data_IF_093013280977
#
_entry.id   IF_093013280977
#
_cell.length_a   1.000
_cell.length_b   1.000
_cell.length_c   1.000
_cell.angle_alpha   90.00
_cell.angle_beta   90.00
_cell.angle_gamma   90.00
#
_symmetry.space_group_name_H-M   'P 1'
#
loop_
_entity.id
_entity.type
_entity.pdbx_description
1 polymer ?
#
# COMPACT_ATOMS: atom_id res chain seq x y z
N UNK A 1 -7.54 -1.63 11.54
CA UNK A 1 -6.08 -1.99 11.42
C UNK A 1 -4.72 -3.02 11.54
N UNK A 2 -4.93 -4.05 10.41
CA UNK A 2 -4.26 -5.11 10.28
C UNK A 2 -2.81 -5.18 9.74
N UNK A 3 -1.94 -5.92 10.17
CA UNK A 3 -0.39 -5.69 9.48
C UNK A 3 -0.99 -7.09 7.97
N UNK A 4 -0.36 -6.79 6.80
CA UNK A 4 -0.36 -7.33 5.79
C UNK A 4 0.51 -7.45 5.18
N UNK A 5 1.13 -8.65 4.51
CA UNK A 5 2.40 -8.57 3.67
C UNK A 5 1.96 -8.17 1.94
N UNK A 6 1.43 -7.35 1.67
CA UNK A 6 1.66 -6.93 -0.01
C UNK A 6 2.32 -7.70 -0.75
N UNK A 7 2.33 -7.64 -1.88
CA UNK A 7 3.11 -8.22 -3.02
C UNK A 7 2.86 -7.21 -4.57
N UNK A 8 3.70 -6.26 -4.58
CA UNK A 8 2.91 -5.25 -5.71
C UNK A 8 3.97 -5.57 -7.42
N UNK A 9 3.11 -5.98 -7.89
CA UNK A 9 3.75 -6.78 -9.10
C UNK A 9 3.84 -5.39 -10.66
N UNK A 10 2.74 -4.82 -10.76
CA UNK A 10 2.72 -3.57 -12.02
C UNK A 10 1.70 -2.72 -11.69
N UNK A 11 1.95 -1.88 -12.62
CA UNK A 11 1.09 -0.24 -12.68
C UNK A 11 1.21 0.59 -11.10
N UNK A 12 0.77 2.03 -11.35
CA UNK A 12 1.16 2.91 -11.02
C UNK A 12 0.27 3.16 -9.39
N UNK A 13 0.80 2.18 -8.80
CA UNK A 13 0.22 2.68 -7.10
C UNK A 13 1.21 3.74 -6.60
N UNK A 14 0.34 5.33 -6.27
CA UNK A 14 0.87 6.17 -5.79
C UNK A 14 0.23 6.43 -4.96
N UNK A 15 1.22 7.01 -3.48
CA UNK A 15 0.40 7.25 -1.99
C UNK A 15 1.46 8.81 -2.08
N UNK A 16 0.67 9.15 -0.92
CA UNK A 16 1.75 10.27 0.04
C UNK A 16 2.33 9.85 0.82
N UNK A 17 3.61 10.60 0.77
CA UNK A 17 4.86 10.31 2.05
C UNK A 17 4.66 11.14 2.82
N UNK A 18 5.32 10.84 4.06
CA UNK A 18 4.94 12.10 5.24
C UNK A 18 5.37 13.11 4.63
N UNK A 19 5.99 13.61 3.86
CA UNK A 19 6.48 15.24 4.12
C UNK A 19 5.30 15.51 2.49
N UNK A 20 4.12 14.78 2.39
CA UNK A 20 3.16 15.34 1.72
C UNK A 20 3.74 15.11 -0.30
N UNK A 21 4.26 14.45 -0.35
CA UNK A 21 5.02 14.02 -1.92
C UNK A 21 3.87 13.05 -2.48
N UNK A 22 3.54 13.00 -3.47
CA UNK A 22 2.85 12.18 -4.62
C UNK A 22 4.07 11.09 -4.75
N UNK A 23 4.33 9.82 -4.34
CA UNK A 23 5.02 9.39 -4.84
C UNK A 23 4.87 7.91 -5.19
N UNK A 24 5.38 6.90 -5.94
CA UNK A 24 5.31 6.06 -6.59
C UNK A 24 5.17 4.57 -5.52
N UNK A 25 4.68 3.77 -5.59
CA UNK A 25 5.51 2.45 -5.19
C UNK A 25 5.88 1.41 -5.69
N UNK A 26 6.48 1.35 -5.70
CA UNK A 26 7.67 0.52 -7.01
C UNK A 26 7.29 -0.61 -6.36
N UNK A 27 7.18 -1.69 -7.72
CA UNK A 27 7.53 -3.46 -7.30
C UNK A 27 8.08 -3.79 -6.03
N UNK A 28 7.47 -4.94 -5.33
CA UNK A 28 8.43 -4.95 -4.23
C UNK A 28 7.27 -5.81 -3.51
N UNK A 29 7.82 -6.45 -1.93
CA UNK A 29 7.19 -7.22 -0.98
C UNK A 29 6.95 -5.63 -0.42
N UNK A 30 6.13 -5.47 0.51
CA UNK A 30 5.65 -4.93 1.56
C UNK A 30 5.02 -5.08 3.22
N UNK A 31 5.50 -4.73 4.14
CA UNK A 31 4.39 -4.56 5.26
C UNK A 31 3.41 -3.60 5.02
N UNK A 32 2.16 -3.68 4.78
CA UNK A 32 1.41 -2.69 5.13
C UNK A 32 0.47 -2.35 5.80
N UNK A 33 0.16 -1.29 6.75
CA UNK A 33 -1.07 -1.33 7.90
C UNK A 33 -2.40 -1.00 6.95
N UNK A 34 -3.23 -2.01 7.01
CA UNK A 34 -4.50 -1.98 6.66
C UNK A 34 -5.60 -1.38 7.07
N UNK A 35 -6.04 -0.44 7.27
CA UNK A 35 -7.39 0.32 7.76
C UNK A 35 -8.42 1.16 6.80
N UNK A 36 -8.83 0.44 6.56
CA UNK A 36 -10.38 0.63 5.72
C UNK A 36 -10.28 0.89 4.35
N UNK A 37 -10.04 2.24 4.11
CA UNK A 37 -9.75 2.63 2.77
C UNK A 37 -8.29 3.19 2.29
N UNK A 38 -7.34 2.62 3.51
CA UNK A 38 -6.01 3.58 3.71
C UNK A 38 -5.12 1.95 3.67
N UNK A 39 -4.11 2.49 3.38
CA UNK A 39 -2.83 1.49 3.20
C UNK A 39 -1.72 2.24 3.66
N UNK A 40 -1.09 1.85 4.36
CA UNK A 40 0.32 2.48 4.93
C UNK A 40 1.58 1.63 4.70
N UNK A 41 2.26 1.62 3.49
CA UNK A 41 3.55 0.68 3.10
C UNK A 41 4.92 1.40 4.16
N UNK A 42 5.48 0.52 4.67
CA UNK A 42 6.31 0.77 5.68
C UNK A 42 7.47 0.52 4.59
N UNK A 43 8.44 1.39 4.76
CA UNK A 43 9.80 1.36 3.75
C UNK A 43 9.64 1.75 2.23
N UNK A 44 8.26 2.40 2.15
CA UNK A 44 8.11 2.68 0.56
C UNK A 44 8.46 3.50 -0.33
N UNK A 45 8.75 5.04 0.44
CA UNK A 45 9.30 6.37 0.03
C UNK A 45 11.09 5.44 0.20
N UNK A 46 11.63 5.67 -0.83
CA UNK A 46 12.81 5.13 -1.60
C UNK A 46 14.10 6.58 -1.13
N UNK A 47 13.15 7.55 -1.16
CA UNK A 47 14.27 8.54 -0.19
C UNK A 47 14.62 9.07 0.61
N UNK A 48 13.76 8.29 1.80
CA UNK A 48 14.04 8.33 3.18
C UNK A 48 13.35 6.83 3.80
N UNK A 49 13.32 6.42 3.62
CA UNK A 49 12.86 5.02 4.27
C UNK A 49 11.64 5.03 4.74
N UNK A 50 11.01 6.64 4.36
CA UNK A 50 9.80 6.04 5.59
C UNK A 50 8.45 5.87 4.65
N UNK A 51 7.56 6.11 5.38
CA UNK A 51 5.82 5.65 5.08
C UNK A 51 5.27 6.30 3.38
N UNK A 52 4.28 5.62 2.92
CA UNK A 52 3.59 6.32 2.06
C UNK A 52 2.28 5.28 2.39
N UNK A 53 1.28 6.45 2.08
CA UNK A 53 -0.25 5.89 2.77
C UNK A 53 -0.71 6.14 1.33
N UNK A 54 -1.07 4.95 0.89
CA UNK A 54 -2.34 4.87 -0.35
C UNK A 54 -3.68 4.65 0.18
N UNK A 55 -4.47 5.57 -0.76
CA UNK A 55 -6.26 5.72 -0.72
C UNK A 55 -6.45 5.06 -1.67
N UNK A 56 -7.07 3.71 -1.16
CA UNK A 56 -7.74 2.37 -1.89
C UNK A 56 -8.68 3.45 -2.73
N UNK A 57 -9.40 4.19 -2.53
CA UNK A 57 -11.25 4.91 -3.18
C UNK A 57 -9.92 5.49 -4.15
N UNK A 58 -8.95 6.15 -4.75
CA UNK A 58 -8.17 6.59 -5.47
C UNK A 58 -8.16 5.45 -6.81
N UNK A 59 -7.97 4.37 -6.27
CA UNK A 59 -7.66 3.18 -7.40
C UNK A 59 -8.85 2.10 -7.45
N UNK A 60 -9.99 2.28 -7.72
CA UNK A 60 -11.35 1.88 -7.63
C UNK A 60 -11.11 0.20 -8.56
N UNK A 61 -10.31 0.39 -9.20
CA UNK A 61 -10.03 -0.91 -10.40
C UNK A 61 -9.38 -2.05 -8.96
N UNK A 62 -8.51 -1.40 -8.28
CA UNK A 62 -8.00 -2.39 -7.07
C UNK A 62 -9.17 -4.06 -6.49
N UNK A 63 -11.00 -2.68 -6.88
CA UNK A 63 -11.91 -4.03 -6.41
C UNK A 63 -11.75 -4.87 -5.29
N UNK A 64 -12.79 -4.05 -3.97
CA UNK A 64 -12.94 -4.34 -2.92
C UNK A 64 -11.77 -5.10 -2.18
N UNK A 65 -10.96 -4.51 -2.01
CA UNK A 65 -9.93 -4.52 -1.14
C UNK A 65 -10.40 -5.06 0.49
N UNK A 66 -10.26 -6.76 0.46
CA UNK A 66 -11.06 -6.89 1.62
C UNK A 66 -11.14 -6.03 3.19
N UNK A 67 -12.14 -5.34 3.34
CA UNK A 67 -12.29 -4.94 4.81
C UNK A 67 -11.29 -5.24 5.58
N UNK A 68 -11.06 -7.20 6.13
CA UNK A 68 -10.43 -7.64 7.25
C UNK A 68 -9.78 -8.74 6.07
N UNK A 69 -8.61 -8.54 6.58
CA UNK A 69 -7.84 -9.60 6.43
C UNK A 69 -6.48 -10.23 7.12
N UNK A 70 -6.38 -11.81 7.43
CA UNK A 70 -5.54 -12.63 7.90
C UNK A 70 -4.41 -11.83 8.05
N UNK A 71 -3.93 -11.32 9.12
CA UNK A 71 -2.45 -11.18 9.14
C UNK A 71 -1.28 -11.65 8.34
N UNK A 72 -0.42 -11.50 7.84
CA UNK A 72 0.53 -12.07 7.07
C UNK A 72 0.27 -12.57 5.58
N UNK A 73 -1.21 -12.44 5.38
CA UNK A 73 -1.97 -12.91 4.00
C UNK A 73 -1.17 -11.78 3.45
N UNK A 74 -0.82 -13.04 1.98
CA UNK A 74 -0.39 -12.03 0.54
C UNK A 74 -1.21 -11.81 -0.42
N UNK A 75 -1.42 -10.80 -0.28
CA UNK A 75 -2.49 -9.77 -1.57
C UNK A 75 -1.62 -9.44 -2.86
N UNK A 76 -1.76 -9.91 -3.91
CA UNK A 76 -1.27 -9.40 -5.06
C UNK A 76 -2.05 -8.37 -5.80
N UNK A 77 -1.21 -6.83 -6.35
CA UNK A 77 -1.31 -6.19 -6.63
C UNK A 77 -1.15 -6.32 -8.50
N UNK A 78 -2.11 -5.87 -9.01
CA UNK A 78 -1.56 -5.86 -10.52
C UNK A 78 -2.26 -5.08 -11.07
#
# INVERSE_FOLDING_TARGET
MAIINLRVRRGPFSGRAEDGARLNIVAGVYQADHDGDSLVFAGADKRTGGTITVNLRDYPDIGSFPDSIEPNSQIELA
#
